data_IF_698612906990
#
_entry.id   IF_698612906990
#
_cell.length_a   1.000
_cell.length_b   1.000
_cell.length_c   1.000
_cell.angle_alpha   90.00
_cell.angle_beta   90.00
_cell.angle_gamma   90.00
#
_symmetry.space_group_name_H-M   'P 1'
#
loop_
_entity.id
_entity.type
_entity.pdbx_description
1 polymer ?
#
# COMPACT_ATOMS: atom_id res chain seq x y z
N UNK A 1 7.40 -3.04 5.96
CA UNK A 1 6.49 -1.65 4.94
C UNK A 1 7.45 -0.35 4.98
N UNK A 2 6.98 -0.18 6.46
CA UNK A 2 7.38 1.43 6.79
C UNK A 2 9.16 2.24 5.76
N UNK A 3 9.77 1.25 6.30
CA UNK A 3 11.50 1.37 6.03
C UNK A 3 11.47 2.01 3.97
N UNK A 4 10.62 0.47 3.68
CA UNK A 4 10.16 0.01 1.68
C UNK A 4 9.53 1.15 1.09
N UNK A 5 8.30 1.55 1.90
CA UNK A 5 7.54 2.91 1.74
C UNK A 5 8.16 4.48 1.57
N UNK A 6 9.00 4.32 2.29
CA UNK A 6 9.76 5.38 2.57
C UNK A 6 10.90 5.65 1.30
N UNK A 7 11.49 4.38 1.24
CA UNK A 7 12.59 4.26 0.04
C UNK A 7 11.69 4.74 -1.44
N UNK A 8 10.51 4.08 -1.52
CA UNK A 8 10.03 4.57 -2.91
C UNK A 8 9.68 5.79 -2.85
N UNK A 9 9.16 6.30 -1.79
CA UNK A 9 8.40 7.86 -1.82
C UNK A 9 10.14 8.33 -1.81
N UNK A 10 11.50 8.04 -1.71
CA UNK A 10 12.24 9.10 -1.47
C UNK A 10 12.88 9.25 -3.38
N UNK A 11 13.20 7.67 -3.57
CA UNK A 11 13.11 7.32 -5.04
C UNK A 11 12.31 8.23 -6.00
N UNK A 12 11.00 8.52 -5.82
CA UNK A 12 9.91 9.37 -6.01
C UNK A 12 9.93 10.74 -6.41
N UNK A 13 10.64 11.42 -5.08
CA UNK A 13 10.87 12.81 -5.05
C UNK A 13 9.86 13.38 -4.24
N UNK A 14 9.35 12.58 -3.36
CA UNK A 14 8.09 12.82 -2.84
C UNK A 14 8.33 13.13 -1.20
N UNK A 15 9.29 12.65 -0.91
CA UNK A 15 9.74 13.12 0.60
C UNK A 15 11.67 12.93 0.22
N UNK A 16 12.14 13.41 1.54
CA UNK A 16 13.94 13.61 1.32
C UNK A 16 14.43 13.18 2.96
N UNK A 17 15.21 12.51 2.50
CA UNK A 17 15.70 11.28 4.05
C UNK A 17 15.58 12.46 5.34
N UNK A 18 16.11 13.99 4.54
CA UNK A 18 16.59 15.09 5.44
C UNK A 18 15.02 15.58 6.40
N UNK A 19 14.03 15.34 5.42
CA UNK A 19 12.67 15.63 6.74
C UNK A 19 12.46 14.44 7.51
N UNK A 20 13.07 13.63 7.72
CA UNK A 20 12.98 12.31 9.04
C UNK A 20 13.02 13.03 10.04
N UNK A 21 12.16 12.84 10.97
CA UNK A 21 12.43 13.05 12.19
C UNK A 21 13.83 12.52 12.92
N UNK A 22 14.37 13.51 14.13
CA UNK A 22 15.42 13.23 14.40
C UNK A 22 15.33 11.76 15.48
N UNK A 23 14.38 11.72 15.99
CA UNK A 23 14.06 10.28 16.78
C UNK A 23 14.14 8.77 15.74
N UNK A 24 13.88 9.01 14.27
CA UNK A 24 14.07 8.35 13.50
C UNK A 24 15.73 8.22 13.24
N UNK A 25 15.97 9.22 12.69
CA UNK A 25 17.29 9.25 11.96
C UNK A 25 18.74 8.72 13.31
N UNK A 26 18.70 8.98 14.33
CA UNK A 26 19.10 9.10 15.34
C UNK A 26 19.16 7.54 16.02
N UNK A 27 18.66 6.90 15.91
CA UNK A 27 17.82 5.36 16.17
C UNK A 27 18.07 4.55 15.40
N UNK A 28 17.57 4.74 14.25
CA UNK A 28 17.58 3.43 13.14
C UNK A 28 18.09 3.90 11.60
N UNK A 29 18.29 5.43 12.03
CA UNK A 29 19.03 5.65 10.35
C UNK A 29 18.44 5.77 9.44
N UNK A 30 18.89 6.69 7.92
CA UNK A 30 18.14 6.97 7.13
C UNK A 30 18.50 5.79 6.11
N UNK A 31 19.28 4.82 5.63
CA UNK A 31 18.96 3.72 4.59
C UNK A 31 18.17 2.42 5.09
N UNK A 32 17.57 2.22 4.42
CA UNK A 32 16.54 0.95 4.81
C UNK A 32 17.14 -0.07 5.16
N UNK A 33 18.01 -0.08 4.50
CA UNK A 33 18.95 -1.79 5.27
C UNK A 33 19.53 -1.69 6.47
N UNK A 34 19.93 -0.23 6.83
CA UNK A 34 19.99 -0.19 8.65
C UNK A 34 19.02 -0.24 9.30
N UNK A 35 17.79 0.25 8.91
CA UNK A 35 16.39 0.57 9.83
C UNK A 35 16.04 -0.50 9.71
N UNK A 36 15.71 -1.43 8.93
CA UNK A 36 15.70 -2.94 9.00
C UNK A 36 16.20 -3.78 9.50
N UNK A 37 17.91 -3.87 9.71
CA UNK A 37 18.78 -4.02 10.52
C UNK A 37 18.37 -3.96 11.57
N UNK A 38 18.20 -2.95 12.29
CA UNK A 38 17.97 -1.98 13.72
C UNK A 38 16.91 -2.64 14.28
N UNK A 39 15.14 -2.48 13.37
CA UNK A 39 14.17 -2.90 13.39
C UNK A 39 14.22 -5.08 13.89
N UNK A 40 15.18 -5.23 13.52
CA UNK A 40 14.47 -6.64 13.07
C UNK A 40 15.05 -7.46 14.48
N UNK A 41 16.65 -6.54 14.26
CA UNK A 41 17.53 -7.13 15.82
C UNK A 41 16.65 -6.68 16.86
N UNK A 42 16.30 -5.40 17.37
CA UNK A 42 15.73 -5.04 18.24
C UNK A 42 14.15 -6.23 18.89
N UNK A 43 13.46 -6.48 17.82
CA UNK A 43 12.81 -7.63 18.23
C UNK A 43 13.20 -9.01 18.87
N UNK A 44 14.16 -9.60 17.51
CA UNK A 44 15.07 -10.73 18.34
C UNK A 44 15.95 -10.36 19.12
N UNK A 45 16.50 -8.69 19.70
CA UNK A 45 17.15 -9.35 21.36
C UNK A 45 15.78 -9.09 22.43
N UNK A 46 15.49 -8.14 22.44
CA UNK A 46 13.98 -8.27 23.41
C UNK A 46 13.18 -9.78 23.19
N UNK A 47 12.79 -10.07 22.31
CA UNK A 47 12.33 -11.17 22.38
C UNK A 47 12.93 -12.53 23.26
N UNK A 48 14.55 -12.64 22.91
CA UNK A 48 15.30 -13.16 23.51
C UNK A 48 15.89 -13.42 24.92
N UNK A 49 15.60 -11.97 25.23
CA UNK A 49 15.95 -11.53 26.62
C UNK A 49 14.68 -11.49 27.66
N UNK A 50 13.51 -11.51 27.40
CA UNK A 50 12.36 -11.33 28.16
C UNK A 50 11.56 -12.41 28.14
N UNK A 51 11.44 -13.30 27.32
CA UNK A 51 10.39 -14.35 26.56
C UNK A 51 9.43 -13.92 25.88
N UNK A 52 9.15 -12.58 25.13
CA UNK A 52 7.80 -12.35 24.70
C UNK A 52 8.23 -11.45 23.61
N UNK A 53 7.60 -11.54 22.36
CA UNK A 53 7.78 -10.77 21.43
C UNK A 53 7.56 -9.65 21.68
N UNK A 54 8.56 -8.54 21.61
CA UNK A 54 8.54 -6.99 21.66
C UNK A 54 9.74 -6.54 21.18
N UNK A 55 9.95 -4.91 21.53
CA UNK A 55 10.59 -4.47 20.91
C UNK A 55 11.14 -3.34 22.16
N UNK A 56 12.74 -3.13 22.29
CA UNK A 56 12.97 -2.03 22.97
C UNK A 56 11.90 -0.11 22.90
N UNK A 57 11.48 0.36 24.36
CA UNK A 57 10.73 1.51 24.29
C UNK A 57 11.41 2.27 22.99
N UNK A 58 13.09 2.30 23.03
CA UNK A 58 13.38 4.10 22.34
C UNK A 58 12.99 3.31 20.58
N UNK A 59 13.48 2.07 20.24
CA UNK A 59 13.35 1.28 18.95
C UNK A 59 12.18 1.45 18.46
N UNK A 60 10.85 1.04 19.38
CA UNK A 60 9.43 1.38 19.00
C UNK A 60 9.73 2.73 18.98
N UNK A 61 9.19 3.50 19.64
CA UNK A 61 9.05 4.96 19.63
C UNK A 61 9.31 5.08 18.10
N UNK A 62 11.28 4.88 17.51
CA UNK A 62 11.60 5.43 16.44
C UNK A 62 10.54 4.96 15.59
N UNK A 63 10.20 3.73 15.66
CA UNK A 63 9.23 2.71 14.52
C UNK A 63 7.88 3.30 14.50
N UNK A 64 7.32 3.99 15.88
CA UNK A 64 6.43 4.55 15.86
C UNK A 64 6.11 6.49 14.79
N UNK A 65 7.39 6.88 15.50
CA UNK A 65 7.57 8.42 14.74
C UNK A 65 7.67 7.96 13.06
N UNK A 66 8.44 6.98 12.60
CA UNK A 66 8.74 6.24 10.92
C UNK A 66 7.04 6.12 10.56
N UNK A 67 6.52 5.40 11.41
CA UNK A 67 5.16 5.48 11.08
C UNK A 67 4.03 6.55 10.65
N UNK A 68 3.99 7.28 11.71
CA UNK A 68 3.32 9.28 11.61
C UNK A 68 3.93 9.51 10.14
N UNK A 69 5.19 9.93 10.19
CA UNK A 69 5.93 10.65 9.03
C UNK A 69 5.48 9.92 7.52
N UNK A 70 5.64 8.85 7.20
CA UNK A 70 4.69 7.88 6.52
C UNK A 70 3.41 8.24 5.94
N UNK A 71 2.71 8.33 7.56
CA UNK A 71 1.07 8.36 7.23
C UNK A 71 1.16 10.15 6.92
N UNK A 72 1.35 11.21 7.34
CA UNK A 72 1.25 12.50 6.93
C UNK A 72 2.15 12.66 5.99
N UNK A 73 3.32 12.02 5.32
CA UNK A 73 4.29 13.23 4.21
C UNK A 73 4.01 12.13 3.05
N UNK A 74 3.14 10.50 3.06
CA UNK A 74 3.40 9.86 2.08
C UNK A 74 1.74 9.49 1.38
N UNK A 75 0.96 9.06 2.75
CA UNK A 75 -0.46 8.55 2.47
C UNK A 75 -1.12 8.98 2.30
N UNK A 76 -1.81 10.39 3.08
CA UNK A 76 -2.27 11.28 3.42
C UNK A 76 -2.14 12.47 2.47
N UNK A 77 -1.10 12.52 1.03
CA UNK A 77 -1.23 13.72 0.57
C UNK A 77 -2.29 13.78 -0.05
N UNK A 78 -2.65 14.94 -0.55
CA UNK A 78 -4.17 15.45 -1.46
C UNK A 78 -4.02 14.58 -2.99
N UNK A 79 -3.07 14.52 -3.23
CA UNK A 79 -2.62 13.56 -4.58
C UNK A 79 -2.80 11.83 -4.23
N UNK A 80 -2.55 11.31 -3.14
CA UNK A 80 -2.35 10.29 -2.75
C UNK A 80 -4.16 9.92 -2.22
N UNK A 81 -5.10 10.71 -1.70
CA UNK A 81 -6.20 10.75 -1.24
C UNK A 81 -6.40 10.44 -2.48
N UNK A 82 -6.43 11.78 -3.50
CA UNK A 82 -7.58 11.65 -4.80
C UNK A 82 -7.20 10.36 -5.56
N UNK A 83 -6.03 9.95 -5.78
CA UNK A 83 -5.98 8.41 -6.19
C UNK A 83 -6.34 7.35 -6.04
N UNK A 84 -6.35 7.40 -4.35
CA UNK A 84 -7.74 6.14 -3.66
C UNK A 84 -8.51 6.08 -3.95
N UNK A 85 -9.50 7.88 -3.90
CA UNK A 85 -11.02 7.59 -4.34
C UNK A 85 -11.27 7.10 -5.54
N UNK A 86 -10.36 7.52 -6.94
CA UNK A 86 -10.38 6.77 -7.94
C UNK A 86 -9.91 5.43 -8.22
N UNK A 87 -9.13 4.90 -7.28
CA UNK A 87 -9.32 3.09 -7.00
C UNK A 87 -10.22 2.81 -6.38
N UNK A 88 -11.21 3.68 -5.82
CA UNK A 88 -12.56 2.88 -5.00
C UNK A 88 -13.51 3.22 -5.98
N UNK A 89 -13.56 3.99 -6.74
CA UNK A 89 -14.60 4.17 -7.68
C UNK A 89 -14.76 3.42 -8.64
N UNK A 90 -13.40 2.93 -9.50
CA UNK A 90 -13.27 1.53 -9.86
C UNK A 90 -13.67 0.01 -9.49
N UNK A 91 -13.04 0.12 -8.28
CA UNK A 91 -13.63 -1.02 -7.96
C UNK A 91 -14.97 -1.33 -7.50
N UNK A 92 -15.39 -0.41 -7.13
CA UNK A 92 -17.06 -0.21 -7.09
C UNK A 92 -17.30 -0.69 -8.16
N UNK A 93 -17.09 0.12 -9.22
CA UNK A 93 -17.77 0.08 -10.70
C UNK A 93 -17.53 -1.59 -11.32
N UNK A 94 -16.44 -1.62 -10.95
CA UNK A 94 -16.60 -3.52 -11.32
C UNK A 94 -16.90 -4.54 -11.04
N UNK A 95 -17.36 -4.12 -9.41
CA UNK A 95 -17.96 -4.99 -8.78
C UNK A 95 -19.18 -4.83 -8.92
N UNK A 96 -20.15 -3.50 -9.35
CA UNK A 96 -21.75 -3.61 -9.83
C UNK A 96 -21.95 -3.92 -11.19
N UNK A 97 -20.81 -3.79 -11.87
CA UNK A 97 -20.80 -4.52 -13.63
C UNK A 97 -20.66 -5.83 -13.16
N UNK A 98 -20.34 -6.85 -12.86
CA UNK A 98 -19.85 -7.91 -12.78
C UNK A 98 -21.35 -8.44 -12.12
N UNK A 99 -21.62 -7.98 -10.74
CA UNK A 99 -23.21 -8.10 -10.71
C UNK A 99 -24.25 -8.16 -10.80
N UNK A 100 -24.53 -6.99 -12.07
CA UNK A 100 -25.49 -6.68 -13.24
C UNK A 100 -24.90 -7.60 -14.54
N UNK A 101 -23.82 -8.05 -14.72
CA UNK A 101 -23.51 -9.22 -15.93
C UNK A 101 -22.65 -10.14 -15.77
N UNK A 102 -23.59 -10.83 -14.57
CA UNK A 102 -23.17 -12.32 -13.84
C UNK A 102 -22.46 -13.64 -15.29
N UNK A 103 -23.07 -13.46 -16.33
CA UNK A 103 -22.38 -13.82 -17.13
C UNK A 103 -21.10 -13.60 -17.85
N UNK A 104 -20.54 -12.65 -17.43
CA UNK A 104 -19.31 -12.04 -17.95
C UNK A 104 -17.87 -12.39 -16.66
N UNK A 105 -18.58 -12.65 -15.78
CA UNK A 105 -17.53 -13.24 -14.75
C UNK A 105 -16.72 -14.74 -15.33
N UNK A 106 -15.80 -15.30 -15.10
CA UNK A 106 -15.13 -16.47 -15.65
C UNK A 106 -15.80 -17.30 -14.32
N UNK A 107 -16.02 -18.86 -14.99
CA UNK A 107 -16.98 -19.44 -14.41
C UNK A 107 -16.38 -20.09 -13.45
N UNK A 108 -15.38 -19.99 -12.94
CA UNK A 108 -15.25 -20.30 -11.45
C UNK A 108 -15.50 -19.38 -10.40
N UNK A 109 -15.71 -18.23 -10.58
CA UNK A 109 -16.28 -17.06 -10.24
C UNK A 109 -17.84 -17.31 -10.04
N UNK A 110 -18.96 -18.33 -11.02
CA UNK A 110 -20.03 -17.73 -10.56
C UNK A 110 -20.51 -18.67 -9.72
N UNK A 111 -20.64 -18.53 -8.38
CA UNK A 111 -21.39 -19.27 -7.12
C UNK A 111 -22.46 -19.24 -6.86
N UNK A 112 -23.11 -19.82 -6.03
CA UNK A 112 -24.57 -19.57 -5.49
C UNK A 112 -24.62 -18.26 -4.71
N UNK A 113 -23.48 -17.66 -4.47
CA UNK A 113 -23.47 -16.29 -3.60
C UNK A 113 -22.73 -15.29 -4.68
N UNK A 114 -23.56 -14.84 -5.58
CA UNK A 114 -23.39 -13.93 -6.43
C UNK A 114 -22.63 -12.25 -5.92
N UNK A 115 -22.76 -11.92 -4.61
CA UNK A 115 -21.37 -11.20 -4.45
C UNK A 115 -20.30 -11.95 -4.08
N UNK A 116 -20.17 -12.83 -3.39
CA UNK A 116 -18.96 -13.40 -2.63
C UNK A 116 -17.70 -13.94 -4.13
N UNK A 117 -18.46 -14.46 -4.85
CA UNK A 117 -17.74 -14.62 -6.83
C UNK A 117 -17.76 -13.42 -7.06
N UNK A 118 -17.91 -12.21 -7.07
CA UNK A 118 -17.68 -11.51 -7.52
C UNK A 118 -16.72 -10.58 -6.69
N UNK A 119 -16.74 -10.24 -5.58
CA UNK A 119 -15.63 -9.90 -4.98
C UNK A 119 -14.44 -9.95 -4.91
N UNK A 120 -14.73 -11.30 -4.60
CA UNK A 120 -13.39 -12.56 -5.14
C UNK A 120 -12.49 -12.39 -6.26
N UNK A 121 -13.56 -12.40 -7.69
CA UNK A 121 -12.84 -11.91 -8.61
C UNK A 121 -12.65 -10.56 -8.84
N UNK A 122 -12.85 -10.07 -8.57
CA UNK A 122 -12.93 -8.44 -8.18
C UNK A 122 -11.07 -7.78 -7.76
N UNK A 123 -11.22 -8.67 -6.31
CA UNK A 123 -10.22 -8.39 -5.35
C UNK A 123 -9.25 -8.96 -5.88
N UNK A 124 -8.81 -10.15 -6.42
CA UNK A 124 -7.67 -10.98 -7.06
C UNK A 124 -7.24 -10.23 -8.18
N UNK A 125 -7.78 -9.00 -8.67
CA UNK A 125 -7.34 -8.12 -9.85
C UNK A 125 -6.04 -7.62 -9.56
N UNK A 126 -5.27 -7.51 -10.10
CA UNK A 126 -4.07 -6.77 -9.92
C UNK A 126 -4.22 -4.98 -10.75
N UNK A 127 -3.72 -4.22 -9.97
CA UNK A 127 -3.93 -2.82 -10.94
C UNK A 127 -4.30 -2.72 -12.00
N UNK A 128 -3.32 -3.33 -12.96
CA UNK A 128 -3.39 -2.97 -14.72
C UNK A 128 -4.59 -3.54 -14.77
N UNK A 129 -4.56 -4.89 -14.21
CA UNK A 129 -5.95 -5.38 -15.07
C UNK A 129 -7.31 -4.76 -14.57
N UNK A 130 -7.16 -4.18 -12.95
CA UNK A 130 -8.82 -3.84 -12.71
C UNK A 130 -8.63 -2.42 -13.73
N UNK A 131 -7.29 -1.30 -14.00
CA UNK A 131 -7.62 -0.52 -14.85
C UNK A 131 -8.04 -1.15 -16.33
N UNK A 132 -7.70 -1.97 -16.85
CA UNK A 132 -7.99 -2.47 -18.46
C UNK A 132 -9.20 -2.89 -18.37
N UNK A 133 -10.23 -3.10 -17.27
CA UNK A 133 -11.53 -3.94 -17.12
C UNK A 133 -12.11 -2.01 -16.87
N UNK A 134 -11.83 -1.19 -16.24
CA UNK A 134 -12.38 -0.01 -16.09
C UNK A 134 -12.66 0.65 -17.32
N UNK A 135 -11.48 0.49 -17.68
CA UNK A 135 -11.52 0.98 -19.42
C UNK A 135 -12.42 0.52 -20.06
N UNK A 136 -11.88 -0.43 -20.71
CA UNK A 136 -12.78 -1.46 -21.73
C UNK A 136 -14.72 -1.56 -21.29
N UNK A 137 -14.84 -1.99 -19.80
CA UNK A 137 -16.20 -2.18 -19.35
C UNK A 137 -17.18 -1.04 -18.84
N UNK A 138 -16.41 0.10 -18.10
CA UNK A 138 -16.91 0.94 -17.79
C UNK A 138 -16.74 2.51 -18.35
N UNK A 139 -15.91 2.27 -19.58
CA UNK A 139 -15.65 3.61 -20.53
C UNK A 139 -14.71 4.35 -19.29
N UNK A 140 -14.07 4.53 -18.77
CA UNK A 140 -13.23 4.93 -18.29
C UNK A 140 -11.86 5.48 -18.75
N UNK A 141 -11.68 7.08 -18.33
CA UNK A 141 -10.61 7.49 -19.76
C UNK A 141 -9.73 7.04 -18.86
N UNK A 142 -8.69 6.81 -19.89
CA UNK A 142 -6.75 6.22 -19.16
C UNK A 142 -6.19 6.97 -18.34
N UNK A 143 -6.41 8.27 -19.14
CA UNK A 143 -5.40 9.66 -18.48
C UNK A 143 -5.94 9.94 -16.79
N UNK A 144 -7.06 9.89 -16.59
CA UNK A 144 -7.72 9.65 -15.45
C UNK A 144 -7.84 8.32 -14.01
N UNK A 145 -7.50 7.78 -14.67
CA UNK A 145 -6.43 6.58 -13.63
C UNK A 145 -5.77 6.34 -13.16
N UNK A 146 -4.93 5.83 -12.05
CA UNK A 146 -4.08 6.24 -11.78
C UNK A 146 -2.50 5.54 -12.36
N UNK A 147 -1.44 6.17 -12.68
CA UNK A 147 -1.17 5.78 -12.90
C UNK A 147 0.21 4.84 -11.72
N UNK A 148 0.19 3.33 -12.20
CA UNK A 148 1.11 2.71 -11.23
C UNK A 148 2.02 3.25 -11.04
N UNK A 149 2.71 3.05 -9.81
CA UNK A 149 4.29 3.10 -9.63
C UNK A 149 5.21 2.57 -10.05
N UNK A 150 5.00 2.29 -11.88
CA UNK A 150 6.08 1.73 -12.38
C UNK A 150 6.97 2.42 -12.27
N UNK A 151 8.28 1.38 -12.44
CA UNK A 151 9.69 1.25 -12.57
C UNK A 151 9.92 2.11 -13.91
N UNK A 152 10.32 3.60 -14.15
CA UNK A 152 10.30 4.52 -15.55
C UNK A 152 10.16 3.05 -16.91
N UNK A 153 9.66 4.20 -17.64
CA UNK A 153 9.98 4.15 -19.10
C UNK A 153 10.90 4.72 -19.45
#
# INVERSE_FOLDING_TARGET
YCAHDLEDAIAAGIVTAAELPPAVTEVVGTERRIQLARFIGAVIETTMTTGTVGMDPLTAEALGELRRFNYERIYTRPESVAQSRTVVDVLRGLVEYFLEHPGQLPAEYRTEDAVRGTVTYVGGMTDRFAFDHAERLLGWDRALLPRGIGRGA
#
